data_IF_566494324168
#
_entry.id   IF_566494324168
#
_cell.length_a   1.000
_cell.length_b   1.000
_cell.length_c   1.000
_cell.angle_alpha   90.00
_cell.angle_beta   90.00
_cell.angle_gamma   90.00
#
_symmetry.space_group_name_H-M   'P 1'
#
loop_
_entity.id
_entity.type
_entity.pdbx_description
1 polymer ?
#
# COMPACT_ATOMS: atom_id res chain seq x y z
N UNK A 1 19.77 28.45 34.83
CA UNK A 1 19.33 27.20 35.37
C UNK A 1 18.31 26.84 34.20
N UNK A 2 18.18 25.76 33.83
CA UNK A 2 17.53 25.38 32.50
C UNK A 2 16.28 25.66 31.96
N UNK A 3 15.92 25.84 30.66
CA UNK A 3 14.55 26.43 30.22
C UNK A 3 13.79 25.18 30.10
N UNK A 4 12.19 24.50 30.85
CA UNK A 4 11.33 24.03 30.08
C UNK A 4 11.28 24.93 28.76
N UNK A 5 10.66 24.34 27.55
CA UNK A 5 9.91 23.38 27.67
C UNK A 5 9.74 22.91 26.35
N UNK A 6 9.59 21.31 25.79
CA UNK A 6 9.96 20.60 24.74
C UNK A 6 8.75 21.12 23.27
N UNK A 7 9.36 21.74 22.36
CA UNK A 7 8.55 22.18 21.13
C UNK A 7 7.86 20.54 20.55
N UNK A 8 6.49 20.37 20.64
CA UNK A 8 5.79 19.53 20.29
C UNK A 8 6.10 19.93 18.68
N UNK A 9 6.43 18.33 18.26
CA UNK A 9 6.87 18.60 16.63
C UNK A 9 5.56 17.86 15.87
N UNK A 10 5.01 18.77 15.39
CA UNK A 10 3.90 18.49 14.09
C UNK A 10 4.27 17.17 13.47
N UNK A 11 4.31 16.07 13.21
CA UNK A 11 4.74 15.15 12.70
C UNK A 11 3.56 14.26 11.55
N UNK A 12 3.40 15.60 10.35
CA UNK A 12 2.78 15.23 9.35
C UNK A 12 3.09 13.95 8.85
N UNK A 13 2.28 12.24 9.27
CA UNK A 13 2.71 10.94 8.51
C UNK A 13 1.80 11.61 6.73
N UNK A 14 2.43 11.70 5.91
CA UNK A 14 2.33 11.76 4.89
C UNK A 14 3.09 10.53 4.33
N UNK A 15 2.36 9.20 4.57
CA UNK A 15 2.57 8.15 4.13
C UNK A 15 1.66 7.47 3.00
N UNK A 16 2.33 8.20 1.60
CA UNK A 16 1.41 7.66 0.52
C UNK A 16 1.73 6.11 -0.08
N UNK A 17 0.59 4.91 0.55
CA UNK A 17 0.84 3.72 0.61
C UNK A 17 0.18 3.53 -0.65
N UNK A 18 0.91 2.96 -1.86
CA UNK A 18 0.37 3.00 -3.49
C UNK A 18 -0.49 1.03 -3.39
N UNK A 19 -1.33 1.27 -3.73
CA UNK A 19 -2.72 0.30 -3.96
C UNK A 19 -2.85 0.10 -5.42
N UNK A 20 -3.40 -1.44 -5.48
CA UNK A 20 -3.38 -1.91 -6.98
C UNK A 20 -4.71 -2.62 -6.67
N UNK A 21 -5.33 -2.80 -7.60
CA UNK A 21 -6.68 -3.99 -7.98
C UNK A 21 -6.43 -4.95 -8.56
N UNK A 22 -7.03 -5.48 -8.68
CA UNK A 22 -7.10 -7.04 -8.99
C UNK A 22 -7.96 -7.75 -9.32
N UNK A 23 -8.91 -8.26 -10.82
CA UNK A 23 -9.73 -8.83 -10.84
C UNK A 23 -9.49 -10.08 -11.67
N UNK A 24 -8.23 -10.31 -12.14
CA UNK A 24 -7.84 -11.89 -12.53
C UNK A 24 -8.15 -11.65 -13.91
N UNK A 25 -8.57 -10.59 -14.91
CA UNK A 25 -8.35 -9.96 -16.18
C UNK A 25 -9.78 -9.51 -16.49
N UNK A 26 -11.17 -9.62 -15.81
CA UNK A 26 -12.61 -8.88 -15.67
C UNK A 26 -13.24 -9.58 -16.52
N UNK A 27 -13.13 -11.19 -16.75
CA UNK A 27 -13.79 -11.98 -17.36
C UNK A 27 -14.40 -13.16 -16.30
N UNK A 28 -15.18 -14.49 -16.62
CA UNK A 28 -15.14 -15.32 -15.93
C UNK A 28 -14.68 -16.32 -15.55
N UNK A 29 -13.48 -15.91 -15.68
CA UNK A 29 -12.13 -16.91 -15.65
C UNK A 29 -11.17 -15.96 -14.52
N UNK A 30 -11.81 -14.84 -14.23
CA UNK A 30 -11.14 -14.30 -13.27
C UNK A 30 -11.55 -14.46 -12.20
N UNK A 31 -11.15 -13.66 -11.13
CA UNK A 31 -11.50 -13.57 -9.66
C UNK A 31 -12.21 -12.23 -8.83
N UNK A 32 -13.00 -12.61 -7.77
CA UNK A 32 -13.66 -11.00 -7.29
C UNK A 32 -12.84 -9.89 -7.40
N UNK A 33 -12.76 -8.48 -7.48
CA UNK A 33 -11.76 -7.44 -7.54
C UNK A 33 -11.02 -7.42 -6.13
N UNK A 34 -10.42 -7.34 -6.25
CA UNK A 34 -9.33 -6.93 -4.49
C UNK A 34 -8.89 -6.16 -4.85
N UNK A 35 -8.18 -6.04 -3.54
CA UNK A 35 -7.45 -4.34 -3.76
C UNK A 35 -5.73 -4.87 -2.91
N UNK A 36 -4.84 -4.65 -3.24
CA UNK A 36 -3.57 -5.08 -2.78
C UNK A 36 -2.75 -3.65 -2.19
N UNK A 37 -1.97 -3.96 -1.89
CA UNK A 37 -1.22 -2.71 -0.85
C UNK A 37 0.27 -2.90 -1.59
N UNK A 38 1.13 -2.63 -2.42
CA UNK A 38 2.50 -2.49 -2.32
C UNK A 38 3.12 -2.62 -1.02
N UNK A 39 4.26 -3.53 -1.06
CA UNK A 39 4.83 -3.69 -0.56
C UNK A 39 6.00 -2.63 0.10
N UNK A 40 7.32 -2.58 0.82
CA UNK A 40 8.13 -1.40 0.92
C UNK A 40 9.02 -1.64 -0.47
N UNK A 41 9.02 -2.82 -0.86
CA UNK A 41 9.96 -2.56 -2.26
C UNK A 41 8.84 -2.52 -3.37
N UNK A 42 7.91 -1.60 -2.96
CA UNK A 42 7.16 -1.30 -4.40
C UNK A 42 6.56 -3.02 -5.18
N UNK A 43 6.43 -3.45 -4.66
CA UNK A 43 5.78 -4.67 -5.11
C UNK A 43 4.93 -5.44 -4.15
N UNK A 44 4.04 -6.49 -4.81
CA UNK A 44 3.10 -7.38 -4.09
C UNK A 44 2.46 -8.33 -5.27
N UNK A 45 2.23 -9.74 -4.63
CA UNK A 45 1.98 -10.94 -5.80
C UNK A 45 0.44 -10.94 -5.22
N UNK A 46 -0.84 -10.91 -6.38
CA UNK A 46 -2.04 -11.29 -5.65
C UNK A 46 -2.12 -12.81 -5.90
N UNK A 47 -2.89 -13.20 -4.60
CA UNK A 47 -2.72 -14.72 -4.50
C UNK A 47 -4.25 -15.32 -4.87
N UNK A 48 -4.64 -15.09 -5.91
CA UNK A 48 -5.70 -15.55 -6.75
C UNK A 48 -5.18 -16.15 -8.26
N UNK A 49 -4.74 -15.31 -8.87
CA UNK A 49 -3.53 -15.49 -10.67
C UNK A 49 -2.38 -15.29 -10.04
N UNK A 50 -1.82 -15.01 -8.97
CA UNK A 50 -0.07 -15.31 -9.00
C UNK A 50 0.48 -14.14 -9.63
N UNK A 51 -0.08 -12.99 -10.57
CA UNK A 51 -0.03 -11.77 -11.27
C UNK A 51 0.92 -11.10 -10.19
N UNK A 52 2.05 -11.06 -10.41
CA UNK A 52 2.97 -9.59 -9.42
C UNK A 52 2.58 -8.27 -10.26
N UNK A 53 2.53 -7.47 -9.22
CA UNK A 53 2.48 -5.89 -9.47
C UNK A 53 3.49 -5.38 -8.78
N UNK A 54 4.04 -4.12 -9.78
CA UNK A 54 5.13 -3.58 -9.24
C UNK A 54 4.84 -1.87 -9.41
N UNK A 55 5.29 -0.92 -8.83
CA UNK A 55 5.06 0.23 -8.17
C UNK A 55 5.68 1.36 -8.93
#
# INVERSE_FOLDING_TARGET
MLKPEKKIGNQGHNQKTKRVSCNGGGGPLGHPQIWLTLGKDGTVVCPYCSKKFEA
#
